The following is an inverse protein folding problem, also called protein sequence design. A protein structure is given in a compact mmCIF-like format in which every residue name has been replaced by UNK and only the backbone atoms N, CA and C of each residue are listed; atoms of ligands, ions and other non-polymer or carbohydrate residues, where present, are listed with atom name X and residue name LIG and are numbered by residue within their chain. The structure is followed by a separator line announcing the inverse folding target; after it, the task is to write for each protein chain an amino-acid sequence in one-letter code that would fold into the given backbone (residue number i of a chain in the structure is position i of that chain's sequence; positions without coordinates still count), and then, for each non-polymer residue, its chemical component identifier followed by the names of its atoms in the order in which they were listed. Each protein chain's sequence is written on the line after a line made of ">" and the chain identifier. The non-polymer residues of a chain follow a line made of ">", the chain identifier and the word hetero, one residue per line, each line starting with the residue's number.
data_IF_171138880470
#
_entry.id   IF_171138880470
#
_cell.length_a   1.000
_cell.length_b   1.000
_cell.length_c   1.000
_cell.angle_alpha   90.00
_cell.angle_beta   90.00
_cell.angle_gamma   90.00
#
_symmetry.space_group_name_H-M   'P 1'
#
loop_
_entity.id
_entity.type
_entity.pdbx_description
1 polymer ?
#
# COMPACT_ATOMS: atom_id res chain seq x y z
N UNK A 1 43.47 4.29 5.33
CA UNK A 1 42.65 4.35 4.11
C UNK A 1 41.85 2.60 4.29
N UNK A 2 40.73 2.58 4.22
CA UNK A 2 40.01 1.61 4.22
C UNK A 2 38.50 2.01 4.66
N UNK A 3 37.69 3.00 4.22
CA UNK A 3 36.28 2.58 4.16
C UNK A 3 35.32 1.73 3.76
N UNK A 4 34.36 0.99 4.33
CA UNK A 4 33.50 0.01 4.08
C UNK A 4 31.81 0.34 4.22
N UNK A 5 31.84 1.25 3.57
CA UNK A 5 30.43 2.04 3.53
C UNK A 5 29.40 0.63 2.60
N UNK A 6 28.01 0.23 3.58
CA UNK A 6 26.68 0.49 3.47
C UNK A 6 26.70 -0.57 2.12
N UNK A 7 25.76 -1.97 2.48
CA UNK A 7 24.66 -2.43 2.09
C UNK A 7 23.55 -1.91 1.43
N UNK A 8 22.94 -2.41 0.70
CA UNK A 8 21.58 -2.53 0.52
C UNK A 8 21.03 -1.65 -0.94
N UNK A 9 20.84 -2.18 -2.11
CA UNK A 9 20.39 -2.11 -2.96
C UNK A 9 18.99 -2.20 -3.40
N UNK A 10 17.73 -2.37 -2.71
CA UNK A 10 16.69 -3.37 -2.34
C UNK A 10 15.37 -1.95 -3.75
N UNK A 11 15.64 -2.84 -4.27
CA UNK A 11 14.50 -2.96 -5.44
C UNK A 11 12.81 -2.17 -4.97
N UNK A 12 12.85 -1.35 -5.92
CA UNK A 12 10.86 -0.75 -6.36
C UNK A 12 10.29 -1.12 -6.76
N UNK A 13 10.03 -2.24 -7.34
CA UNK A 13 9.18 -2.06 -8.86
C UNK A 13 7.45 -1.99 -8.11
N UNK A 14 7.11 -0.67 -8.80
CA UNK A 14 5.92 -0.55 -8.58
C UNK A 14 5.14 -0.25 -9.86
N UNK A 15 3.86 -1.38 -9.75
CA UNK A 15 2.93 -1.39 -10.93
C UNK A 15 1.97 -1.43 -10.37
N UNK A 16 0.93 -0.60 -11.11
CA UNK A 16 -0.55 -0.14 -10.82
C UNK A 16 -1.21 0.52 -12.32
N UNK A 17 -2.35 -0.39 -12.15
CA UNK A 17 -3.39 0.12 -13.16
C UNK A 17 -3.18 0.55 -13.83
N UNK A 18 -4.08 -0.43 -14.79
CA UNK A 18 -5.42 -0.59 -16.28
C UNK A 18 -5.48 0.47 -16.59
N UNK A 19 -5.84 -0.16 -18.22
CA UNK A 19 -6.93 0.55 -19.24
C UNK A 19 -7.45 -0.43 -20.16
N UNK A 20 -8.73 -0.89 -19.67
CA UNK A 20 -9.17 -1.50 -21.12
C UNK A 20 -9.63 -0.65 -22.68
N UNK A 21 -9.38 -1.54 -23.41
CA UNK A 21 -9.85 -1.11 -24.78
C UNK A 21 -10.07 -1.56 -25.55
N UNK A 22 -11.78 -2.60 -26.31
CA UNK A 22 -12.35 -3.13 -26.88
C UNK A 22 -12.33 -2.72 -27.92
N UNK A 23 -11.00 -3.60 -29.00
CA UNK A 23 -11.29 -3.25 -30.30
C UNK A 23 -12.39 -4.26 -31.37
N UNK A 24 -13.81 -3.34 -31.41
CA UNK A 24 -14.25 -3.25 -32.72
C UNK A 24 -13.12 -4.61 -33.35
N UNK A 25 -14.71 -5.14 -34.38
CA UNK A 25 -13.96 -6.03 -34.75
C UNK A 25 -14.84 -6.44 -36.18
N UNK A 26 -15.27 -5.51 -37.51
CA UNK A 26 -16.68 -5.36 -38.50
C UNK A 26 -16.59 -6.88 -38.80
N UNK A 27 -18.34 -7.18 -38.80
CA UNK A 27 -18.69 -7.78 -39.20
C UNK A 27 -18.42 -8.42 -40.83
N UNK A 28 -18.23 -9.05 -41.47
CA UNK A 28 -18.12 -9.60 -42.54
C UNK A 28 -18.69 -10.84 -43.11
N UNK A 29 -20.15 -10.90 -42.89
CA UNK A 29 -21.04 -12.55 -43.45
C UNK A 29 -21.07 -12.56 -45.42
N UNK A 30 -19.87 -13.06 -45.26
CA UNK A 30 -19.77 -13.67 -46.94
C UNK A 30 -20.29 -14.67 -47.20
N UNK A 31 -21.46 -14.70 -47.68
CA UNK A 31 -22.51 -15.77 -48.45
C UNK A 31 -21.64 -16.65 -48.94
N UNK A 32 -22.05 -17.96 -48.80
CA UNK A 32 -21.70 -18.95 -50.72
C UNK A 32 -22.97 -20.08 -50.12
N UNK A 33 -23.94 -20.08 -51.26
CA UNK A 33 -25.38 -21.11 -51.22
C UNK A 33 -25.11 -22.36 -51.15
N UNK A 34 -25.96 -22.76 -50.93
CA UNK A 34 -26.65 -24.31 -50.57
C UNK A 34 -26.58 -25.23 -52.10
N UNK A 35 -25.83 -25.67 -52.26
CA UNK A 35 -25.64 -26.76 -53.70
C UNK A 35 -26.00 -27.94 -53.47
N UNK A 36 -27.65 -28.13 -53.46
CA UNK A 36 -28.33 -29.63 -53.17
C UNK A 36 -27.80 -30.32 -54.10
N UNK A 37 -26.79 -31.22 -53.46
CA UNK A 37 -26.43 -32.80 -54.21
C UNK A 37 -27.45 -33.77 -53.28
N UNK A 38 -27.88 -34.72 -54.39
CA UNK A 38 -28.71 -35.59 -54.07
C UNK A 38 -28.13 -36.73 -52.96
N UNK A 39 -29.39 -37.14 -52.60
CA UNK A 39 -29.53 -38.48 -51.43
C UNK A 39 -28.95 -39.77 -52.63
N UNK A 40 -28.12 -40.21 -51.85
CA UNK A 40 -27.52 -42.02 -52.42
C UNK A 40 -26.67 -42.41 -51.25
N UNK A 41 -27.56 -43.35 -50.61
CA UNK A 41 -26.39 -44.84 -50.31
C UNK A 41 -25.80 -44.16 -48.79
N UNK A 42 -25.84 -44.97 -47.89
CA UNK A 42 -25.25 -45.92 -46.78
C UNK A 42 -23.85 -45.95 -46.88
N UNK A 43 -23.63 -45.43 -45.47
CA UNK A 43 -23.16 -46.08 -43.95
C UNK A 43 -23.32 -44.70 -42.87
N UNK A 44 -24.02 -45.23 -42.04
CA UNK A 44 -23.90 -45.45 -40.72
C UNK A 44 -22.49 -46.24 -40.10
N UNK A 45 -21.21 -45.78 -40.33
CA UNK A 45 -20.21 -46.09 -39.20
C UNK A 45 -20.23 -45.21 -38.17
N UNK A 46 -20.97 -45.42 -36.94
CA UNK A 46 -20.50 -45.59 -35.62
C UNK A 46 -19.13 -44.96 -35.54
N UNK A 47 -18.62 -43.49 -35.20
CA UNK A 47 -17.72 -42.85 -35.29
C UNK A 47 -18.00 -43.03 -33.96
N UNK A 48 -18.05 -43.81 -32.97
CA UNK A 48 -18.02 -43.71 -31.55
C UNK A 48 -17.25 -42.42 -30.94
N UNK A 49 -17.06 -41.25 -31.08
CA UNK A 49 -15.87 -40.33 -30.33
C UNK A 49 -15.97 -40.46 -29.01
N UNK A 50 -15.49 -41.29 -28.54
CA UNK A 50 -15.51 -41.49 -27.40
C UNK A 50 -14.87 -40.18 -26.44
N UNK A 51 -15.66 -39.43 -25.98
CA UNK A 51 -15.24 -38.24 -24.78
C UNK A 51 -13.82 -38.46 -24.43
N UNK A 52 -13.19 -37.75 -24.98
CA UNK A 52 -11.64 -37.53 -23.60
C UNK A 52 -12.31 -37.23 -22.58
N UNK A 53 -11.74 -38.23 -21.56
CA UNK A 53 -11.77 -38.83 -19.86
C UNK A 53 -11.56 -37.14 -19.43
N UNK A 54 -12.50 -37.01 -18.50
CA UNK A 54 -12.32 -35.88 -17.82
C UNK A 54 -10.71 -35.57 -17.18
N UNK A 55 -9.91 -35.20 -17.63
CA UNK A 55 -8.21 -34.49 -17.17
C UNK A 55 -8.58 -34.23 -15.19
N UNK A 56 -8.28 -34.67 -14.61
CA UNK A 56 -8.28 -35.12 -13.38
C UNK A 56 -7.91 -33.99 -12.75
N UNK A 57 -8.34 -32.65 -12.61
CA UNK A 57 -7.46 -31.49 -12.19
C UNK A 57 -7.37 -31.63 -10.95
N UNK A 58 -5.31 -31.50 -10.85
CA UNK A 58 -4.99 -31.86 -9.32
C UNK A 58 -5.16 -31.50 -8.87
N UNK A 59 -6.01 -31.35 -7.27
CA UNK A 59 -6.50 -30.64 -6.33
C UNK A 59 -5.26 -29.83 -6.08
N UNK A 60 -5.69 -28.46 -5.87
CA UNK A 60 -4.48 -27.53 -5.53
C UNK A 60 -4.51 -27.74 -3.94
N UNK A 61 -3.35 -28.12 -2.97
CA UNK A 61 -3.29 -27.92 -1.53
C UNK A 61 -3.62 -26.57 -1.38
N UNK A 62 -4.36 -26.14 -0.69
CA UNK A 62 -4.93 -24.74 0.13
C UNK A 62 -3.83 -24.48 1.61
N UNK A 63 -3.40 -23.62 1.09
CA UNK A 63 -2.30 -23.36 2.41
C UNK A 63 -3.30 -22.48 3.40
N UNK A 64 -3.37 -22.87 5.02
CA UNK A 64 -4.02 -22.68 5.51
C UNK A 64 -2.96 -21.50 6.05
N UNK A 65 -2.79 -20.17 6.39
CA UNK A 65 -1.72 -19.68 7.20
C UNK A 65 -2.04 -20.34 8.75
N UNK A 66 -0.78 -20.51 9.58
CA UNK A 66 -1.20 -20.32 11.28
C UNK A 66 -0.59 -19.04 11.43
N UNK A 67 -1.26 -18.51 12.68
CA UNK A 67 -1.21 -17.22 13.13
C UNK A 67 -0.50 -17.41 14.70
N UNK A 68 0.26 -16.82 15.50
CA UNK A 68 0.41 -16.45 16.50
C UNK A 68 -1.06 -15.97 17.75
N UNK A 69 -1.70 -16.23 18.19
CA UNK A 69 -2.64 -16.22 18.84
C UNK A 69 -2.36 -15.48 20.61
N UNK A 70 -2.42 -13.97 21.00
CA UNK A 70 -2.06 -13.71 22.28
C UNK A 70 -3.37 -13.61 22.95
N UNK A 71 -3.98 -14.48 23.94
CA UNK A 71 -5.23 -14.01 24.82
C UNK A 71 -4.86 -13.12 26.17
N UNK A 72 -5.81 -12.58 26.41
CA UNK A 72 -6.14 -11.88 27.25
C UNK A 72 -5.43 -12.15 28.21
N UNK A 73 -5.26 -13.06 28.96
CA UNK A 73 -3.52 -13.37 30.16
C UNK A 73 -2.67 -13.42 29.46
N UNK A 74 -2.16 -13.07 28.43
CA UNK A 74 -0.89 -12.64 27.53
C UNK A 74 -0.04 -14.18 27.43
N UNK A 75 -0.99 -15.44 27.17
CA UNK A 75 -0.76 -16.61 26.85
C UNK A 75 -1.00 -16.78 25.44
N UNK A 76 0.96 -17.49 24.87
CA UNK A 76 0.73 -17.50 23.39
C UNK A 76 0.49 -18.98 22.90
N UNK A 77 -0.22 -19.09 21.83
CA UNK A 77 -0.78 -20.11 21.35
C UNK A 77 -0.68 -20.23 19.75
N UNK A 78 -0.49 -21.19 19.19
CA UNK A 78 -0.82 -21.38 17.15
C UNK A 78 -1.19 -21.76 17.18
N UNK A 79 -2.53 -21.07 16.30
CA UNK A 79 -3.92 -21.02 16.06
C UNK A 79 -3.73 -20.95 14.61
N UNK A 80 -5.11 -21.34 13.89
CA UNK A 80 -5.58 -20.80 12.53
C UNK A 80 -6.35 -19.56 12.82
N UNK A 81 -6.52 -18.85 11.73
CA UNK A 81 -7.04 -17.78 12.03
C UNK A 81 -8.81 -17.87 12.08
N UNK A 82 -9.78 -18.49 11.52
CA UNK A 82 -10.53 -19.43 11.81
C UNK A 82 -11.00 -19.37 13.13
N UNK A 83 -10.06 -20.07 13.58
CA UNK A 83 -10.13 -20.72 15.14
C UNK A 83 -10.01 -19.23 15.92
N UNK A 84 -8.82 -18.27 15.46
CA UNK A 84 -8.65 -17.02 16.35
C UNK A 84 -10.12 -16.72 16.31
N UNK A 85 -10.69 -16.21 15.13
CA UNK A 85 -11.86 -15.68 15.08
C UNK A 85 -13.18 -16.25 15.62
N UNK A 86 -13.21 -17.47 15.89
CA UNK A 86 -14.42 -18.52 16.43
C UNK A 86 -13.95 -18.22 18.04
N UNK A 87 -12.82 -18.25 18.83
CA UNK A 87 -12.50 -17.53 20.02
C UNK A 87 -12.72 -16.32 20.36
N UNK A 88 -12.63 -15.45 19.17
CA UNK A 88 -12.78 -13.66 19.50
C UNK A 88 -14.76 -13.93 19.63
N UNK A 89 -15.27 -14.26 18.88
CA UNK A 89 -16.64 -14.31 18.55
C UNK A 89 -17.52 -14.86 19.81
N UNK A 90 -16.90 -15.44 20.44
CA UNK A 90 -17.86 -16.99 21.32
C UNK A 90 -16.94 -15.74 22.84
N UNK A 91 -16.41 -14.94 22.80
CA UNK A 91 -15.98 -14.85 24.56
C UNK A 91 -16.76 -12.69 24.04
N UNK A 92 -16.94 -12.89 23.09
CA UNK A 92 -17.16 -10.98 22.48
C UNK A 92 -16.10 -10.03 22.29
N UNK A 93 -14.95 -10.74 22.03
CA UNK A 93 -13.66 -9.79 21.69
C UNK A 93 -13.29 -9.59 20.46
N UNK A 94 -12.56 -8.79 20.60
CA UNK A 94 -11.86 -8.19 18.99
C UNK A 94 -10.48 -8.90 18.80
N UNK A 95 -10.57 -9.58 17.69
CA UNK A 95 -9.79 -10.06 17.31
C UNK A 95 -8.19 -8.74 16.44
N UNK A 96 -6.76 -8.26 17.05
CA UNK A 96 -6.36 -7.48 16.66
C UNK A 96 -5.41 -7.91 16.21
N UNK A 97 -4.43 -7.38 14.87
CA UNK A 97 -2.95 -7.61 14.08
C UNK A 97 -2.51 -6.61 14.83
N UNK A 98 -1.49 -6.97 16.26
CA UNK A 98 -0.45 -6.60 16.70
C UNK A 98 1.02 -5.74 15.55
N UNK A 99 1.38 -7.30 15.20
CA UNK A 99 2.51 -7.47 14.60
C UNK A 99 2.52 -8.54 13.15
N UNK A 100 2.98 -7.42 12.11
CA UNK A 100 3.12 -8.61 10.87
C UNK A 100 3.61 -9.74 10.93
N UNK A 101 5.21 -9.60 11.62
CA UNK A 101 6.20 -10.60 11.40
C UNK A 101 6.69 -10.89 12.75
N UNK A 102 6.38 -12.08 14.10
CA UNK A 102 7.62 -11.90 14.70
C UNK A 102 8.62 -12.43 14.85
N UNK A 103 9.85 -11.87 15.33
CA UNK A 103 10.80 -11.71 15.31
C UNK A 103 11.30 -13.87 15.36
N UNK A 104 11.04 -14.31 16.35
CA UNK A 104 11.50 -15.83 16.97
C UNK A 104 10.57 -16.88 15.90
N UNK A 105 9.00 -16.64 15.78
CA UNK A 105 8.31 -17.64 14.80
C UNK A 105 7.74 -16.91 13.60
N UNK A 106 7.81 -16.34 13.36
CA UNK A 106 7.86 -15.52 11.75
C UNK A 106 6.31 -15.58 11.19
N UNK A 107 5.58 -15.83 12.37
CA UNK A 107 4.23 -15.73 11.78
C UNK A 107 3.60 -14.11 12.30
N UNK A 108 2.46 -14.21 11.48
CA UNK A 108 1.55 -12.39 12.22
C UNK A 108 0.88 -12.82 13.59
N UNK A 109 1.26 -12.09 14.74
CA UNK A 109 0.97 -11.97 16.03
C UNK A 109 -0.70 -11.21 15.82
N UNK A 110 -1.74 -11.99 16.64
CA UNK A 110 -2.79 -11.17 16.74
C UNK A 110 -2.62 -11.43 18.05
N UNK A 111 -3.52 -10.42 18.99
CA UNK A 111 -4.20 -9.97 19.83
C UNK A 111 -5.86 -9.98 20.68
N UNK A 112 -6.10 -10.83 21.09
CA UNK A 112 -7.60 -10.91 21.53
C UNK A 112 -7.95 -9.48 22.90
N UNK A 113 -8.63 -8.33 22.12
CA UNK A 113 -8.77 -7.16 23.11
C UNK A 113 -10.65 -6.94 22.91
N UNK A 114 -10.81 -6.39 24.48
CA UNK A 114 -11.98 -5.42 24.21
C UNK A 114 -12.51 -4.49 23.65
N UNK A 115 -13.43 -4.32 23.10
CA UNK A 115 -14.08 -3.04 22.06
C UNK A 115 -13.75 -1.80 22.71
N UNK A 116 -14.16 -1.48 23.80
CA UNK A 116 -13.60 -0.37 24.51
C UNK A 116 -11.95 0.01 24.60
N UNK A 117 -11.33 -1.15 24.87
CA UNK A 117 -9.33 -1.07 25.41
C UNK A 117 -9.34 -0.56 23.47
N UNK A 118 -9.54 -1.26 22.62
CA UNK A 118 -9.36 -1.02 21.04
C UNK A 118 -9.82 0.26 20.64
N UNK A 119 -10.71 1.12 21.11
CA UNK A 119 -11.00 2.09 20.91
C UNK A 119 -10.37 3.36 21.32
N UNK A 120 -9.88 3.14 22.83
CA UNK A 120 -9.06 4.25 23.67
C UNK A 120 -7.76 4.02 22.56
N UNK A 121 -7.24 2.74 22.73
CA UNK A 121 -6.01 2.15 21.78
C UNK A 121 -5.74 3.07 20.78
N UNK A 122 -6.79 2.67 19.77
CA UNK A 122 -6.98 3.60 18.23
C UNK A 122 -6.90 5.12 18.27
N UNK A 123 -7.59 5.82 19.68
CA UNK A 123 -7.45 6.97 19.59
C UNK A 123 -6.65 7.27 20.30
N UNK A 124 -5.63 7.34 20.80
CA UNK A 124 -4.55 7.18 21.55
C UNK A 124 -3.73 7.53 20.23
N UNK A 125 -3.62 6.00 19.28
CA UNK A 125 -2.50 6.01 18.36
C UNK A 125 -2.65 6.90 17.18
N UNK A 126 -4.10 7.83 16.90
CA UNK A 126 -4.06 8.39 16.37
C UNK A 126 -3.92 9.39 16.97
N UNK A 127 -4.21 10.60 17.95
CA UNK A 127 -3.26 11.08 18.59
C UNK A 127 -1.94 11.75 18.89
N UNK A 128 -1.11 10.42 18.82
CA UNK A 128 0.34 10.32 18.66
C UNK A 128 0.68 10.24 17.46
N UNK A 129 0.00 9.71 16.71
CA UNK A 129 0.33 10.06 15.12
C UNK A 129 0.13 11.43 14.91
N UNK A 130 -0.95 12.29 15.17
CA UNK A 130 -0.82 13.90 15.30
C UNK A 130 -0.09 14.82 15.93
N UNK A 131 0.57 14.49 16.89
CA UNK A 131 1.08 15.31 17.90
C UNK A 131 2.61 15.05 17.18
N UNK A 132 3.07 13.41 16.30
CA UNK A 132 4.67 13.09 15.75
C UNK A 132 4.30 14.07 14.69
N UNK A 133 3.65 14.25 13.87
CA UNK A 133 3.33 15.33 12.69
C UNK A 133 3.41 16.67 13.02
N UNK A 134 2.99 16.78 14.15
CA UNK A 134 3.23 18.32 14.78
C UNK A 134 4.73 18.71 14.90
N UNK A 135 5.35 17.71 16.21
CA UNK A 135 6.43 18.27 16.02
C UNK A 135 7.40 17.41 15.25
N UNK A 136 7.22 16.81 14.00
CA UNK A 136 7.77 16.85 12.76
C UNK A 136 8.43 18.06 12.33
N UNK A 137 10.06 18.19 11.81
CA UNK A 137 9.89 19.82 11.15
C UNK A 137 9.47 19.38 9.93
N UNK A 138 8.80 20.67 9.84
CA UNK A 138 7.93 20.58 8.21
C UNK A 138 8.91 20.79 7.22
N UNK A 139 8.68 21.07 5.96
CA UNK A 139 9.29 21.46 4.79
C UNK A 139 9.91 22.99 4.73
N UNK A 140 11.32 22.66 4.19
CA UNK A 140 11.80 23.94 4.33
C UNK A 140 11.39 25.11 3.63
N UNK A 141 10.98 26.32 3.95
CA UNK A 141 11.08 27.73 3.31
C UNK A 141 11.87 28.32 2.82
N UNK A 142 11.91 28.85 1.45
CA UNK A 142 12.94 29.78 1.04
C UNK A 142 12.54 30.85 1.04
N UNK A 143 13.17 31.87 1.61
CA UNK A 143 13.13 33.42 1.47
C UNK A 143 13.83 34.23 1.30
N UNK A 144 14.09 34.85 -0.07
CA UNK A 144 14.89 36.06 -0.77
C UNK A 144 14.41 37.29 -0.38
N UNK A 145 15.66 37.87 0.05
CA UNK A 145 15.88 39.17 0.92
C UNK A 145 17.06 39.93 0.07
N UNK A 146 16.26 41.21 -0.60
CA UNK A 146 17.22 41.61 -1.34
C UNK A 146 18.28 42.49 -0.30
N UNK A 147 19.78 42.57 -0.87
CA UNK A 147 20.34 43.41 -0.21
C UNK A 147 20.46 45.30 -0.11
N UNK A 148 19.38 45.84 -1.18
CA UNK A 148 18.98 46.71 -1.11
C UNK A 148 17.27 46.78 -0.35
N UNK A 149 17.13 47.19 1.03
CA UNK A 149 16.27 47.00 1.75
C UNK A 149 15.72 47.73 2.30
N UNK A 150 14.61 48.46 2.33
CA UNK A 150 13.98 49.54 3.15
C UNK A 150 14.03 48.55 4.79
N UNK A 151 14.27 49.60 6.26
CA UNK A 151 13.82 48.81 7.23
C UNK A 151 12.73 48.56 7.93
N UNK A 152 11.67 49.44 6.95
CA UNK A 152 9.82 49.12 7.42
C UNK A 152 9.56 47.33 6.96
N UNK A 153 10.07 47.42 5.26
CA UNK A 153 10.13 45.78 4.59
C UNK A 153 11.22 44.76 5.30
N UNK A 154 12.41 44.66 5.60
CA UNK A 154 13.02 43.92 6.75
C UNK A 154 12.21 43.45 7.73
N UNK A 155 12.10 44.84 8.52
CA UNK A 155 11.04 44.04 9.67
C UNK A 155 9.86 42.88 9.44
N UNK A 156 9.26 43.49 8.28
CA UNK A 156 7.93 43.03 7.93
C UNK A 156 8.57 40.60 7.40
N UNK A 157 9.56 41.49 6.88
CA UNK A 157 9.88 39.89 6.80
C UNK A 157 10.72 39.24 8.05
N UNK A 158 11.08 39.38 8.89
CA UNK A 158 11.62 39.38 10.18
C UNK A 158 10.73 38.88 10.89
N UNK A 159 9.40 39.42 10.94
CA UNK A 159 8.61 39.17 11.45
C UNK A 159 7.23 38.03 11.05
N UNK A 160 7.43 37.60 9.44
CA UNK A 160 6.97 36.60 8.82
C UNK A 160 7.80 34.84 9.29
N UNK A 161 9.23 35.60 9.06
CA UNK A 161 10.51 34.39 9.79
C UNK A 161 10.01 33.59 10.69
N UNK A 162 9.99 34.95 11.89
CA UNK A 162 9.11 34.47 13.37
C UNK A 162 7.96 33.67 13.35
N UNK A 163 6.87 34.06 12.67
CA UNK A 163 5.88 32.56 12.81
C UNK A 163 6.09 32.23 11.51
N UNK A 164 6.74 31.72 10.56
CA UNK A 164 7.65 30.30 9.98
C UNK A 164 7.99 29.43 10.77
N UNK A 165 9.18 29.73 12.19
CA UNK A 165 9.76 28.90 13.26
C UNK A 165 8.49 28.30 14.08
N UNK A 166 7.86 29.37 14.58
CA UNK A 166 6.56 28.94 15.47
C UNK A 166 5.70 28.01 14.90
N UNK A 167 5.66 27.90 13.55
CA UNK A 167 5.43 26.84 13.06
C UNK A 167 5.82 25.56 12.87
N UNK A 168 6.99 25.64 12.86
CA UNK A 168 8.50 24.21 12.55
C UNK A 168 8.53 23.96 11.19
N UNK A 169 8.71 25.11 10.77
CA UNK A 169 9.11 25.32 9.57
C UNK A 169 10.78 25.67 9.26
N UNK A 170 11.16 24.50 8.48
CA UNK A 170 12.90 24.98 8.46
C UNK A 170 12.81 26.33 7.12
N UNK A 171 13.86 27.74 7.92
CA UNK A 171 13.76 28.70 6.79
C UNK A 171 15.13 28.91 6.43
N UNK A 172 15.35 28.95 5.10
CA UNK A 172 16.35 29.47 4.49
C UNK A 172 16.40 30.84 4.05
N UNK A 173 17.39 31.61 4.64
CA UNK A 173 17.13 33.15 3.94
C UNK A 173 18.20 33.03 2.71
N UNK A 174 18.21 33.66 1.61
CA UNK A 174 18.91 33.76 0.75
C UNK A 174 18.97 35.22 0.37
N UNK A 175 20.16 35.55 0.31
CA UNK A 175 20.32 37.51 0.31
C UNK A 175 20.89 37.54 -1.05
N UNK A 176 19.95 38.29 -2.15
CA UNK A 176 19.95 38.72 -3.78
C UNK A 176 20.52 39.98 -3.26
N UNK A 177 21.96 40.02 -4.13
CA UNK A 177 22.70 41.46 -4.62
C UNK A 177 22.63 41.53 -5.77
N UNK A 178 21.97 42.69 -5.81
CA UNK A 178 21.97 43.22 -7.56
C UNK A 178 23.25 43.45 -8.04
N UNK A 179 24.39 42.71 -8.72
CA UNK A 179 25.44 42.85 -9.56
C UNK A 179 26.60 44.09 -9.53
N UNK A 180 26.26 44.69 -8.59
CA UNK A 180 26.93 45.97 -8.25
C UNK A 180 27.80 46.10 -7.18
N UNK A 181 28.82 45.11 -6.97
CA UNK A 181 29.58 44.79 -5.71
C UNK A 181 30.79 46.62 -5.40
N UNK A 182 30.15 47.26 -5.81
CA UNK A 182 30.98 48.53 -5.75
C UNK A 182 30.66 49.44 -4.74
N UNK A 183 29.49 49.67 -4.22
CA UNK A 183 28.88 50.21 -3.08
C UNK A 183 28.29 49.79 -1.90
N UNK A 184 29.40 48.34 -1.74
CA UNK A 184 29.12 48.06 -0.24
C UNK A 184 30.09 48.45 1.09
#
# INVERSE_FOLDING_TARGET
>A
MASNTLWKAFRTLSYNKCICFNLFAPRQTLQVSPKWVSLSANRYSDIVLEDPAPEEKSKRKIFIPKITLLAENNDMEVTTLEEAERIAKRRDLKLVRVVDVDIRSERPVYRLMKMQDYMEEDAQYKSEAKENRERALKEDKTIAITAKIADHDLSVKAKSIQKMLKKRHGVRVIITCDGNLEKA
#
